data_IF_056186324550
#
_entry.id   IF_056186324550
#
_cell.length_a   1.000
_cell.length_b   1.000
_cell.length_c   1.000
_cell.angle_alpha   90.00
_cell.angle_beta   90.00
_cell.angle_gamma   90.00
#
_symmetry.space_group_name_H-M   'P 1'
#
loop_
_entity.id
_entity.type
_entity.pdbx_description
1 polymer ?
#
# COMPACT_ATOMS: atom_id res chain seq x y z
N UNK A 1 -16.27 -73.95 -11.27
CA UNK A 1 -15.82 -71.94 -11.68
C UNK A 1 -16.69 -71.26 -11.62
N UNK A 2 -17.28 -70.73 -10.99
CA UNK A 2 -16.32 -69.37 -10.50
C UNK A 2 -16.55 -68.64 -8.72
N UNK A 3 -15.11 -68.13 -8.62
CA UNK A 3 -14.89 -67.76 -7.24
C UNK A 3 -14.75 -66.15 -7.56
N UNK A 4 -15.90 -65.69 -7.59
CA UNK A 4 -15.93 -64.03 -7.35
C UNK A 4 -14.57 -63.67 -6.10
N UNK A 5 -13.76 -62.85 -6.95
CA UNK A 5 -12.71 -62.03 -6.08
C UNK A 5 -13.11 -60.61 -6.03
N UNK A 6 -13.80 -60.21 -5.07
CA UNK A 6 -13.58 -58.70 -4.77
C UNK A 6 -12.50 -58.11 -4.52
N UNK A 7 -11.60 -57.42 -5.02
CA UNK A 7 -10.58 -56.57 -4.73
C UNK A 7 -11.14 -55.16 -4.36
N UNK A 8 -11.13 -54.90 -3.06
CA UNK A 8 -11.29 -53.24 -2.30
C UNK A 8 -10.23 -52.94 -2.56
N UNK A 9 -10.26 -51.58 -3.24
CA UNK A 9 -9.01 -50.41 -3.70
C UNK A 9 -9.26 -50.28 -2.28
N UNK A 10 -8.78 -49.86 -0.75
CA UNK A 10 -8.75 -48.77 -0.21
C UNK A 10 -8.20 -47.04 -0.55
N UNK A 11 -9.31 -46.45 -0.84
CA UNK A 11 -8.54 -45.68 -1.32
C UNK A 11 -8.07 -44.60 -0.25
N UNK A 12 -6.92 -44.18 -0.20
CA UNK A 12 -6.09 -43.15 1.31
C UNK A 12 -6.74 -42.54 1.04
N UNK A 13 -6.72 -41.91 2.51
CA UNK A 13 -7.81 -41.17 2.97
C UNK A 13 -6.96 -39.28 2.64
N UNK A 14 -7.36 -38.38 2.27
CA UNK A 14 -7.07 -37.22 1.85
C UNK A 14 -6.71 -36.68 2.87
N UNK A 15 -5.60 -35.93 2.48
CA UNK A 15 -5.06 -35.29 4.01
C UNK A 15 -6.22 -33.86 3.99
N UNK A 16 -6.53 -33.72 5.32
CA UNK A 16 -7.50 -32.77 6.08
C UNK A 16 -7.00 -31.68 5.39
N UNK A 17 -7.73 -30.42 4.99
CA UNK A 17 -7.66 -29.22 4.32
C UNK A 17 -6.38 -28.36 4.59
N UNK A 18 -5.38 -27.89 4.36
CA UNK A 18 -4.97 -26.98 5.20
C UNK A 18 -5.23 -25.39 4.89
N UNK A 19 -5.49 -25.20 5.91
CA UNK A 19 -6.08 -23.90 6.26
C UNK A 19 -5.07 -22.78 5.75
N UNK A 20 -4.94 -22.33 4.27
CA UNK A 20 -3.79 -21.34 4.28
C UNK A 20 -4.77 -19.81 5.31
N UNK A 21 -3.49 -19.12 6.18
CA UNK A 21 -3.63 -18.31 6.49
C UNK A 21 -2.29 -17.05 5.90
N UNK A 22 -3.51 -15.91 5.69
CA UNK A 22 -2.69 -14.71 5.38
C UNK A 22 -1.76 -14.28 5.91
N UNK A 23 -0.32 -14.24 5.68
CA UNK A 23 1.04 -14.02 5.55
C UNK A 23 1.00 -11.93 5.45
N UNK A 24 1.93 -11.39 6.28
CA UNK A 24 2.37 -10.10 5.59
C UNK A 24 3.70 -10.42 4.88
N UNK A 25 3.40 -9.75 3.71
CA UNK A 25 5.31 -10.01 2.90
C UNK A 25 6.20 -9.68 3.76
N UNK A 26 6.24 -8.90 4.97
CA UNK A 26 7.27 -8.61 5.50
C UNK A 26 7.13 -9.06 7.04
N UNK A 27 6.47 -9.92 7.12
CA UNK A 27 6.31 -10.93 8.27
C UNK A 27 7.67 -11.43 9.25
N UNK A 28 8.75 -11.79 8.15
CA UNK A 28 10.19 -11.95 8.71
C UNK A 28 10.98 -10.48 9.09
N UNK A 29 10.63 -9.32 8.67
CA UNK A 29 11.31 -8.24 8.83
C UNK A 29 10.59 -7.54 9.84
N UNK A 30 9.80 -7.64 11.19
CA UNK A 30 8.52 -7.16 11.92
C UNK A 30 9.55 -7.18 13.11
N UNK A 31 10.41 -7.93 13.18
CA UNK A 31 11.16 -7.99 14.91
C UNK A 31 12.42 -6.90 14.80
N UNK A 32 12.93 -6.81 13.28
CA UNK A 32 13.81 -5.84 13.10
C UNK A 32 13.64 -4.15 12.79
N UNK A 33 12.33 -4.32 12.20
CA UNK A 33 11.89 -2.99 12.35
C UNK A 33 11.40 -2.50 13.79
N UNK A 34 11.08 -3.52 14.88
CA UNK A 34 10.45 -2.90 16.14
C UNK A 34 11.78 -2.44 17.23
N UNK A 35 12.60 -3.51 16.77
CA UNK A 35 14.06 -3.11 17.26
C UNK A 35 14.80 -1.79 16.59
N UNK A 36 14.22 -1.72 15.69
CA UNK A 36 15.04 0.01 15.66
C UNK A 36 14.33 0.92 16.65
N UNK A 37 15.10 1.87 17.25
CA UNK A 37 14.83 2.95 18.32
C UNK A 37 15.39 4.05 18.09
N UNK A 38 14.76 5.50 18.11
CA UNK A 38 15.23 6.74 17.74
C UNK A 38 14.24 7.35 16.58
N UNK A 39 14.89 8.28 16.06
CA UNK A 39 14.28 9.56 14.97
C UNK A 39 14.85 9.01 13.59
N UNK A 40 13.81 8.28 12.43
CA UNK A 40 12.56 8.35 12.90
C UNK A 40 12.50 7.02 13.21
N UNK A 41 11.04 6.81 13.71
CA UNK A 41 10.49 5.15 14.05
C UNK A 41 9.82 4.86 12.57
N UNK A 42 10.10 3.05 12.45
CA UNK A 42 9.46 2.87 10.99
C UNK A 42 8.67 1.83 11.23
N UNK A 43 7.10 1.96 11.04
CA UNK A 43 6.40 0.83 10.95
C UNK A 43 5.75 0.36 10.23
N UNK A 44 5.03 -1.24 10.20
CA UNK A 44 4.20 -1.54 8.85
C UNK A 44 2.65 -0.65 9.21
N UNK A 45 2.29 -0.52 7.87
CA UNK A 45 1.38 0.24 8.11
C UNK A 45 0.15 -0.96 8.22
N UNK A 46 -1.27 -0.75 8.44
CA UNK A 46 -1.78 -1.93 8.54
C UNK A 46 -2.43 -2.40 7.04
N UNK A 47 -2.90 -3.45 6.89
CA UNK A 47 -3.70 -4.02 5.71
C UNK A 47 -5.11 -3.32 5.65
N UNK A 48 -4.80 -2.66 4.97
CA UNK A 48 -6.70 -2.07 3.98
C UNK A 48 -7.21 -2.44 2.47
N UNK A 49 -8.15 -2.65 2.14
CA UNK A 49 -8.49 -2.80 0.71
C UNK A 49 -8.00 -1.98 0.01
N UNK A 50 -7.51 -1.96 -1.10
CA UNK A 50 -7.28 -0.88 -2.27
C UNK A 50 -7.79 -1.32 -3.88
N UNK A 51 -8.04 -0.22 -4.24
CA UNK A 51 -8.75 -0.36 -5.57
C UNK A 51 -7.65 0.75 -6.38
N UNK A 52 -7.30 0.04 -7.72
CA UNK A 52 -7.59 0.90 -8.71
C UNK A 52 -8.00 1.46 -9.37
N UNK A 53 -7.92 2.42 -9.44
CA UNK A 53 -9.74 2.93 -10.23
C UNK A 53 -9.27 4.72 -11.74
N UNK A 54 -9.36 3.82 -12.99
CA UNK A 54 -9.33 4.47 -13.63
C UNK A 54 -10.83 5.26 -14.26
N UNK A 55 -10.70 6.13 -14.48
CA UNK A 55 -11.97 7.15 -14.81
C UNK A 55 -10.85 8.71 -15.26
N UNK A 56 -12.13 8.93 -16.67
CA UNK A 56 -11.61 10.37 -17.12
C UNK A 56 -11.99 11.80 -16.18
N UNK A 57 -11.09 12.25 -16.16
CA UNK A 57 -10.94 13.07 -14.42
C UNK A 57 -11.52 14.61 -15.28
N UNK A 58 -13.53 14.43 -15.52
CA UNK A 58 -14.10 14.94 -16.06
C UNK A 58 -15.09 15.63 -14.63
N UNK A 59 -14.51 17.25 -14.35
CA UNK A 59 -14.41 17.75 -12.76
C UNK A 59 -16.21 16.93 -12.58
N UNK A 60 -17.41 16.59 -13.05
CA UNK A 60 -19.00 15.59 -12.41
C UNK A 60 -18.53 14.95 -12.34
N UNK A 61 -17.74 13.90 -12.93
CA UNK A 61 -17.18 13.01 -12.59
C UNK A 61 -16.62 12.25 -11.23
N UNK A 62 -15.66 13.23 -11.19
CA UNK A 62 -14.84 13.36 -9.81
C UNK A 62 -15.48 14.43 -8.67
N UNK A 63 -16.36 14.82 -9.01
CA UNK A 63 -17.06 15.22 -7.92
C UNK A 63 -18.27 14.38 -7.40
N UNK A 64 -19.01 13.85 -7.86
CA UNK A 64 -19.33 12.70 -7.33
C UNK A 64 -19.27 11.37 -7.30
N UNK A 65 -18.05 11.02 -7.49
CA UNK A 65 -17.07 9.91 -7.22
C UNK A 65 -16.51 10.19 -5.77
N UNK A 66 -16.25 11.22 -5.29
CA UNK A 66 -15.41 11.90 -4.20
C UNK A 66 -16.44 11.83 -3.42
N UNK A 67 -17.82 12.83 -3.47
CA UNK A 67 -18.57 12.14 -2.29
C UNK A 67 -19.40 11.22 -1.92
N UNK A 68 -19.25 10.33 -3.58
CA UNK A 68 -19.93 8.83 -2.66
C UNK A 68 -18.79 8.35 -1.79
N UNK A 69 -17.90 8.70 -2.08
CA UNK A 69 -16.74 7.97 -0.86
C UNK A 69 -16.33 8.57 0.40
N UNK A 70 -16.78 10.02 0.54
CA UNK A 70 -17.33 10.32 1.92
C UNK A 70 -16.47 11.56 1.84
N UNK A 71 -15.07 11.93 0.68
CA UNK A 71 -14.13 12.58 -0.05
C UNK A 71 -13.98 13.84 -1.33
N UNK A 72 -12.90 13.73 -1.58
CA UNK A 72 -13.00 14.73 -2.91
C UNK A 72 -11.62 13.58 -3.52
N UNK A 73 -12.13 13.23 -4.93
CA UNK A 73 -10.99 12.80 -5.43
C UNK A 73 -10.11 13.66 -6.15
N UNK A 74 -8.52 13.76 -6.00
CA UNK A 74 -8.16 15.15 -5.79
C UNK A 74 -7.17 15.09 -7.53
N UNK A 75 -7.35 16.55 -7.96
CA UNK A 75 -7.29 16.97 -9.22
C UNK A 75 -5.84 17.49 -9.91
N UNK A 76 -5.22 18.35 -8.52
CA UNK A 76 -4.00 18.31 -8.89
C UNK A 76 -2.75 17.23 -8.97
N UNK A 77 -1.73 17.18 -10.24
CA UNK A 77 -0.61 16.23 -9.72
C UNK A 77 0.31 15.69 -8.45
N UNK A 78 -0.01 14.80 -8.25
CA UNK A 78 0.82 14.64 -7.18
C UNK A 78 0.34 14.74 -5.61
N UNK A 79 -1.10 14.59 -5.71
CA UNK A 79 -2.16 14.72 -4.52
C UNK A 79 -2.63 13.84 -3.97
N UNK A 80 -3.43 13.83 -2.47
CA UNK A 80 -3.59 13.19 -2.42
C UNK A 80 -4.95 13.41 -1.22
N UNK A 81 -6.11 13.02 -0.96
CA UNK A 81 -6.94 13.46 -0.43
C UNK A 81 -7.76 12.55 0.31
N UNK A 82 -8.17 12.43 1.64
CA UNK A 82 -8.61 11.89 2.88
C UNK A 82 -10.15 11.34 1.79
N UNK A 83 -10.84 10.43 2.32
CA UNK A 83 -11.77 9.51 2.10
C UNK A 83 -12.45 9.08 3.31
N UNK A 84 -14.01 8.78 3.35
CA UNK A 84 -14.36 8.60 4.72
C UNK A 84 -13.56 7.37 5.59
N UNK A 85 -13.36 6.52 5.45
CA UNK A 85 -12.10 5.37 5.72
C UNK A 85 -10.98 4.91 5.16
N UNK A 86 -10.55 6.17 5.09
CA UNK A 86 -9.53 5.95 3.52
C UNK A 86 -9.05 7.13 2.72
N UNK A 87 -8.51 6.49 1.82
CA UNK A 87 -7.60 7.82 0.77
C UNK A 87 -7.88 7.71 -0.47
N UNK A 88 -7.42 8.92 -1.42
CA UNK A 88 -7.51 9.16 -2.78
C UNK A 88 -6.22 9.64 -3.15
N UNK A 89 -5.26 8.54 -4.06
CA UNK A 89 -3.98 8.85 -4.35
C UNK A 89 -3.61 9.13 -5.97
N UNK A 90 -3.68 10.51 -6.51
CA UNK A 90 -3.79 10.79 -7.87
C UNK A 90 -2.47 10.01 -8.39
N UNK A 91 -2.63 8.97 -9.19
CA UNK A 91 -1.23 8.18 -9.84
C UNK A 91 -0.91 8.58 -11.42
N UNK A 92 -2.03 9.26 -12.05
CA UNK A 92 -1.98 9.48 -13.56
C UNK A 92 -3.06 10.43 -13.97
N UNK A 93 -3.07 10.96 -14.95
CA UNK A 93 -3.86 11.75 -15.44
C UNK A 93 -5.60 11.46 -15.08
N UNK A 94 -6.04 10.12 -15.84
CA UNK A 94 -7.08 8.99 -15.04
C UNK A 94 -7.44 8.19 -14.31
N UNK A 95 -5.93 8.07 -13.00
CA UNK A 95 -5.68 6.50 -12.93
C UNK A 95 -5.70 7.22 -10.98
N UNK A 96 -6.11 6.74 -10.47
CA UNK A 96 -6.10 7.07 -8.65
C UNK A 96 -5.63 5.53 -8.04
N UNK A 97 -5.20 5.53 -6.66
CA UNK A 97 -5.10 4.38 -5.66
C UNK A 97 -6.00 4.91 -4.35
N UNK A 98 -7.54 4.08 -4.40
CA UNK A 98 -7.89 3.85 -3.17
C UNK A 98 -8.24 3.23 -2.41
N UNK A 99 -8.07 3.82 -0.95
CA UNK A 99 -7.90 2.73 0.09
C UNK A 99 -9.16 2.54 0.86
N UNK A 100 -9.61 1.90 1.72
CA UNK A 100 -10.79 1.77 2.60
C UNK A 100 -10.44 0.59 3.96
N UNK A 101 -10.11 1.53 4.88
CA UNK A 101 -9.56 0.45 5.97
C UNK A 101 -10.81 -0.51 6.50
N UNK A 102 -11.94 -0.88 6.41
CA UNK A 102 -12.99 -1.10 7.03
C UNK A 102 -13.86 -2.09 5.52
N UNK A 103 -14.07 -1.96 4.40
CA UNK A 103 -14.37 -2.88 3.49
C UNK A 103 -13.57 -3.96 3.21
N UNK A 104 -14.38 -5.03 3.03
CA UNK A 104 -13.12 -6.35 2.46
C UNK A 104 -12.90 -6.00 0.69
N UNK A 105 -11.68 -6.01 0.66
CA UNK A 105 -11.41 -6.01 -0.81
C UNK A 105 -12.29 -6.23 -2.08
N UNK A 106 -13.19 -7.32 -1.89
CA UNK A 106 -14.28 -7.43 -3.30
C UNK A 106 -15.24 -6.64 -2.65
N UNK A 107 -15.48 -6.08 -2.17
CA UNK A 107 -16.76 -5.19 -1.43
C UNK A 107 -16.27 -3.94 -1.89
N UNK A 108 -14.97 -3.65 -1.24
CA UNK A 108 -14.51 -2.13 -1.85
C UNK A 108 -14.36 -1.90 -3.62
N UNK A 109 -13.64 -3.36 -4.35
CA UNK A 109 -13.91 -3.52 -5.76
C UNK A 109 -15.10 -3.12 -6.43
N UNK A 110 -16.27 -3.73 -5.87
CA UNK A 110 -17.47 -3.89 -6.31
C UNK A 110 -18.87 -2.52 -6.05
N UNK A 111 -18.29 -1.76 -5.10
CA UNK A 111 -17.97 -0.25 -4.69
C UNK A 111 -18.01 0.38 -5.90
N UNK A 112 -16.74 0.51 -5.65
CA UNK A 112 -15.79 1.74 -6.26
C UNK A 112 -16.56 1.43 -8.23
N UNK A 113 -16.42 0.32 -8.45
CA UNK A 113 -16.50 -0.23 -9.78
C UNK A 113 -18.19 0.34 -10.04
N UNK A 114 -19.00 -0.06 -9.48
CA UNK A 114 -20.29 0.56 -9.44
C UNK A 114 -20.60 1.91 -9.69
N UNK A 115 -19.52 2.68 -8.98
CA UNK A 115 -19.58 3.94 -8.48
C UNK A 115 -19.05 4.63 -9.97
N UNK A 116 -17.88 4.04 -10.49
CA UNK A 116 -16.93 4.51 -11.75
C UNK A 116 -18.23 4.18 -13.09
N UNK A 117 -18.55 3.39 -13.14
CA UNK A 117 -19.36 2.62 -14.41
C UNK A 117 -20.25 3.76 -14.98
N UNK A 118 -20.87 4.76 -14.11
CA UNK A 118 -21.79 5.78 -15.01
C UNK A 118 -20.93 6.62 -16.15
N UNK A 119 -19.68 6.99 -15.48
CA UNK A 119 -18.93 7.67 -16.16
C UNK A 119 -17.40 7.16 -16.74
N UNK A 120 -17.49 5.42 -17.26
CA UNK A 120 -17.01 4.84 -17.82
C UNK A 120 -16.17 4.44 -17.57
N UNK A 121 -15.62 4.52 -16.43
CA UNK A 121 -14.53 4.30 -15.51
C UNK A 121 -14.64 2.96 -15.17
N UNK A 122 -13.76 2.18 -14.70
CA UNK A 122 -13.45 0.82 -14.23
C UNK A 122 -12.37 0.83 -12.25
N UNK A 123 -12.88 -0.29 -11.97
CA UNK A 123 -12.26 -0.41 -10.50
C UNK A 123 -11.17 -2.19 -10.40
N UNK A 124 -10.11 -2.23 -9.95
CA UNK A 124 -9.30 -3.15 -10.09
C UNK A 124 -9.09 -3.59 -8.70
N UNK A 125 -9.09 -4.79 -8.18
CA UNK A 125 -8.40 -5.03 -6.36
C UNK A 125 -7.02 -5.39 -6.85
N UNK A 126 -6.71 -4.37 -5.84
CA UNK A 126 -4.94 -4.35 -5.81
C UNK A 126 -4.40 -4.08 -4.50
N UNK A 127 -5.30 -5.45 -3.70
CA UNK A 127 -5.32 -4.86 -2.15
C UNK A 127 -3.98 -5.58 -1.69
N UNK A 128 -3.28 -7.15 -2.81
CA UNK A 128 -2.37 -7.69 -2.15
C UNK A 128 -0.72 -6.58 -2.81
N UNK A 129 -1.17 -5.88 -3.56
CA UNK A 129 -0.48 -5.13 -4.85
C UNK A 129 1.04 -4.29 -3.63
N UNK A 130 0.46 -3.67 -2.73
CA UNK A 130 1.48 -3.20 -2.40
C UNK A 130 1.43 -3.21 -0.61
N UNK A 131 2.58 -2.88 -0.20
CA UNK A 131 2.82 -2.97 1.56
C UNK A 131 3.42 -1.90 2.09
N UNK A 132 2.19 -1.01 2.67
CA UNK A 132 3.19 0.19 3.44
C UNK A 132 4.01 0.55 4.83
N UNK A 133 5.00 1.15 4.14
CA UNK A 133 6.03 1.38 5.76
C UNK A 133 6.09 3.14 6.29
N UNK A 134 5.44 2.91 6.97
CA UNK A 134 5.18 4.60 8.11
C UNK A 134 6.68 5.13 8.40
N UNK A 135 6.96 6.10 8.39
CA UNK A 135 8.22 6.94 8.53
C UNK A 135 7.79 7.83 9.77
N UNK A 136 8.18 8.06 11.08
CA UNK A 136 7.27 9.11 11.91
C UNK A 136 8.41 9.78 12.30
N UNK A 137 9.24 11.09 12.79
CA UNK A 137 10.03 11.67 12.97
C UNK A 137 11.05 12.86 12.08
N UNK A 138 11.61 13.30 12.81
CA UNK A 138 12.01 15.28 12.26
C UNK A 138 13.42 14.26 11.49
N UNK A 139 13.66 12.85 11.43
CA UNK A 139 14.93 12.43 10.74
C UNK A 139 14.34 12.01 9.45
N UNK A 140 12.86 11.92 9.44
CA UNK A 140 11.97 10.84 8.17
C UNK A 140 12.90 11.20 6.82
N UNK A 141 12.46 12.57 6.28
CA UNK A 141 12.72 12.77 5.28
C UNK A 141 14.46 12.82 4.87
N UNK A 142 15.31 13.39 6.08
CA UNK A 142 16.42 12.70 5.88
C UNK A 142 16.99 11.26 5.43
N UNK A 143 16.56 10.81 6.35
CA UNK A 143 16.23 9.33 5.67
C UNK A 143 16.04 8.81 4.59
N UNK A 144 15.04 9.13 4.00
CA UNK A 144 14.48 8.60 2.50
C UNK A 144 15.48 9.21 1.49
N UNK A 145 15.86 10.97 1.77
CA UNK A 145 16.70 11.69 0.81
C UNK A 145 17.97 11.09 0.87
N UNK A 146 18.54 9.58 1.64
CA UNK A 146 19.57 8.89 1.52
C UNK A 146 19.28 8.34 0.57
N UNK A 147 18.51 7.55 -0.14
CA UNK A 147 18.02 6.60 -1.48
C UNK A 147 17.06 6.86 -2.75
N UNK A 148 16.34 8.49 -2.04
CA UNK A 148 15.07 9.13 -3.31
C UNK A 148 15.64 10.63 -3.71
N UNK A 149 15.91 10.41 -4.77
CA UNK A 149 16.63 11.91 -5.31
C UNK A 149 15.28 13.00 -5.34
N UNK A 150 13.72 12.40 -5.01
CA UNK A 150 12.47 13.82 -4.46
C UNK A 150 13.04 14.95 -4.06
N UNK A 151 12.30 16.02 -4.44
CA UNK A 151 12.74 16.94 -3.28
C UNK A 151 11.71 17.03 -2.45
N UNK A 152 11.85 16.08 -1.30
CA UNK A 152 11.41 16.24 -0.24
C UNK A 152 11.41 16.98 0.82
N UNK A 153 11.73 18.33 0.40
CA UNK A 153 11.39 19.87 2.12
C UNK A 153 9.99 19.60 2.04
N UNK A 154 9.53 20.42 3.00
CA UNK A 154 8.42 20.09 3.57
C UNK A 154 7.68 21.64 2.73
N UNK A 155 8.19 22.31 2.10
CA UNK A 155 7.92 23.57 1.31
C UNK A 155 7.37 22.96 -0.15
N UNK A 156 7.92 21.75 -0.81
CA UNK A 156 8.02 20.99 -1.70
C UNK A 156 7.04 19.33 -1.84
N UNK A 157 7.22 19.17 -0.95
CA UNK A 157 6.80 17.59 -0.68
C UNK A 157 6.16 17.66 1.39
N UNK A 158 5.13 18.65 1.57
CA UNK A 158 4.46 18.54 2.50
C UNK A 158 3.02 18.32 2.35
N UNK A 159 2.41 17.96 3.75
CA UNK A 159 0.90 16.90 4.03
C UNK A 159 0.02 17.37 2.68
N UNK A 160 0.03 16.17 2.25
CA UNK A 160 -1.58 16.15 0.91
C UNK A 160 -0.66 15.80 -0.58
N UNK A 161 0.89 15.76 -0.34
CA UNK A 161 1.04 15.14 -1.57
C UNK A 161 1.95 13.71 -1.35
N UNK A 162 1.41 13.59 -2.00
CA UNK A 162 1.58 11.98 -3.07
C UNK A 162 2.62 11.96 -4.50
N UNK A 163 3.84 10.86 -4.75
CA UNK A 163 4.45 10.95 -5.87
C UNK A 163 5.29 9.89 -5.69
N UNK A 164 5.08 8.96 -7.32
CA UNK A 164 5.80 8.01 -7.79
C UNK A 164 7.11 8.05 -8.03
N UNK A 165 7.89 7.35 -7.47
CA UNK A 165 9.64 7.69 -7.64
C UNK A 165 10.08 6.41 -7.45
N UNK A 166 11.23 6.39 -7.32
CA UNK A 166 12.33 5.29 -6.87
C UNK A 166 12.99 5.57 -5.57
N UNK A 167 12.94 4.88 -4.54
CA UNK A 167 13.70 4.37 -3.40
C UNK A 167 14.84 3.43 -3.35
N UNK A 168 15.83 3.75 -3.93
CA UNK A 168 16.80 3.39 -3.97
C UNK A 168 16.76 2.81 -5.69
N UNK A 169 16.69 1.27 -6.23
CA UNK A 169 16.11 0.89 -7.34
C UNK A 169 15.19 0.09 -7.59
N UNK A 170 14.01 0.65 -6.35
CA UNK A 170 12.36 0.25 -6.34
C UNK A 170 11.65 1.14 -6.24
N UNK A 171 10.76 1.32 -7.50
CA UNK A 171 9.55 2.07 -7.48
C UNK A 171 8.49 1.81 -6.34
N UNK A 172 8.59 3.32 -5.96
CA UNK A 172 7.47 3.52 -4.53
C UNK A 172 6.58 4.34 -4.92
N UNK A 173 5.27 4.36 -4.22
CA UNK A 173 4.75 5.80 -3.77
C UNK A 173 4.92 6.33 -2.57
N UNK A 174 4.98 7.57 -2.74
CA UNK A 174 5.42 8.47 -1.47
C UNK A 174 4.30 9.03 -0.97
N UNK A 175 3.95 9.31 0.33
CA UNK A 175 2.32 10.12 0.55
C UNK A 175 2.87 10.72 1.91
N UNK A 176 2.68 11.91 1.60
CA UNK A 176 3.30 12.59 2.75
C UNK A 176 1.98 13.50 3.54
N UNK A 177 1.47 12.68 4.82
CA UNK A 177 0.66 12.36 5.72
C UNK A 177 1.25 13.98 6.26
N UNK A 178 2.07 14.11 6.69
CA UNK A 178 2.26 15.59 7.78
C UNK A 178 3.98 16.01 7.35
N UNK A 179 4.56 16.83 7.73
CA UNK A 179 6.24 17.54 7.78
C UNK A 179 6.76 16.14 7.98
N UNK A 180 6.53 15.81 9.16
CA UNK A 180 7.06 14.45 9.94
C UNK A 180 6.83 12.95 9.85
N UNK A 181 6.21 12.97 8.89
CA UNK A 181 4.97 11.76 8.94
C UNK A 181 5.01 11.13 7.42
N UNK A 182 5.74 10.73 6.88
CA UNK A 182 5.44 9.98 5.29
C UNK A 182 5.17 8.06 5.22
N UNK A 183 4.34 8.07 4.35
CA UNK A 183 4.18 6.62 4.17
C UNK A 183 4.85 5.91 2.42
N UNK A 184 5.30 4.70 2.84
CA UNK A 184 6.33 4.25 1.20
C UNK A 184 5.54 3.19 1.13
N UNK A 185 4.91 3.10 0.43
CA UNK A 185 4.11 2.06 -0.73
C UNK A 185 5.07 1.29 -1.43
N UNK A 186 5.23 0.48 -1.17
CA UNK A 186 6.17 -0.45 -2.25
C UNK A 186 5.27 -1.87 -2.38
N UNK A 187 6.11 -2.14 -3.74
CA UNK A 187 5.43 -3.27 -4.52
C UNK A 187 5.72 -4.44 -3.61
N UNK A 188 4.77 -5.04 -3.28
CA UNK A 188 5.19 -6.44 -2.42
C UNK A 188 6.15 -7.99 -2.99
N UNK A 189 6.89 -7.90 -3.64
CA UNK A 189 8.14 -8.13 -4.44
C UNK A 189 9.55 -7.71 -4.25
N UNK A 190 9.31 -5.98 -4.15
CA UNK A 190 10.55 -5.23 -3.98
C UNK A 190 10.31 -5.01 -2.33
N UNK A 191 9.05 -5.15 -1.25
CA UNK A 191 9.25 -4.88 0.01
C UNK A 191 10.00 -5.03 1.01
N UNK A 192 11.11 -6.28 0.65
CA UNK A 192 12.05 -6.78 1.40
C UNK A 192 12.97 -6.11 1.04
N UNK A 193 13.47 -5.76 -0.06
CA UNK A 193 14.65 -4.78 -0.80
C UNK A 193 14.36 -3.41 0.10
N UNK A 194 13.14 -2.70 0.07
CA UNK A 194 13.11 -1.71 0.77
C UNK A 194 13.39 -1.66 2.42
N UNK A 195 13.01 -2.02 2.71
CA UNK A 195 12.54 -1.97 4.45
C UNK A 195 14.18 -2.49 4.55
N UNK A 196 15.09 -3.22 3.89
CA UNK A 196 16.45 -3.29 4.18
C UNK A 196 17.53 -2.91 4.16
N UNK A 197 16.59 -1.43 2.87
CA UNK A 197 17.86 0.09 2.50
C UNK A 197 17.07 0.57 3.68
N UNK A 198 15.74 0.86 4.38
CA UNK A 198 15.89 2.12 4.92
C UNK A 198 16.20 1.25 6.43
N UNK A 199 16.34 0.15 6.87
CA UNK A 199 16.73 -0.16 7.68
C UNK A 199 18.03 -0.04 7.77
N UNK A 200 19.27 -0.05 7.16
CA UNK A 200 20.15 0.44 6.88
C UNK A 200 20.91 1.94 6.95
N UNK A 201 20.02 2.30 6.42
CA UNK A 201 19.64 3.93 6.28
C UNK A 201 19.81 3.96 7.96
N UNK A 202 18.80 4.00 8.38
CA UNK A 202 18.33 4.38 9.70
C UNK A 202 19.52 4.11 11.49
N UNK A 203 20.08 2.92 10.90
CA UNK A 203 21.46 2.88 11.32
C UNK A 203 22.39 3.82 11.36
N UNK A 204 22.47 4.13 9.96
CA UNK A 204 23.73 5.44 9.73
C UNK A 204 23.47 6.68 10.60
N UNK A 205 21.78 6.74 10.59
CA UNK A 205 21.73 8.34 11.58
C UNK A 205 21.49 8.29 12.54
N UNK A 206 21.53 6.84 13.36
CA UNK A 206 21.91 6.82 14.92
C UNK A 206 23.04 7.49 15.19
N UNK A 207 23.40 8.61 16.10
CA UNK A 207 24.22 8.85 16.47
C UNK A 207 25.78 7.54 16.94
N UNK A 208 26.85 8.04 16.19
CA UNK A 208 27.94 7.19 16.37
C UNK A 208 28.07 7.60 17.89
N UNK A 209 28.31 5.67 18.39
CA UNK A 209 28.13 5.68 20.05
C UNK A 209 29.72 6.30 20.22
N UNK A 210 29.95 7.47 21.12
CA UNK A 210 30.91 8.08 21.34
C UNK A 210 31.67 7.10 22.72
#
# INVERSE_FOLDING_TARGET
MMAELTSGVELRSAPSPTVLTRRHPLESRRATLEALTGDPTLTLEPPVSVVDLRVDPEPGALAALGAALGGVLPHPADAWTALADGQALRLGPDEWLLTDATATPERWEDRVDALAAPFGGMAVDVTAQRVGVRLQGRSARELLASSCSLDLRPTRFGRGRCAQTLLGQAAVLLVAHGDDDLVVLVRTSFAGYVVDRLVDAARSLAPASA
#
